data_IF_991026024293
#
_entry.id   IF_991026024293
#
_cell.length_a   1.000
_cell.length_b   1.000
_cell.length_c   1.000
_cell.angle_alpha   90.00
_cell.angle_beta   90.00
_cell.angle_gamma   90.00
#
_symmetry.space_group_name_H-M   'P 1'
#
loop_
_entity.id
_entity.type
_entity.pdbx_description
1 polymer ?
#
# COMPACT_ATOMS: atom_id res chain seq x y z
N UNK A 1 58.13 -36.34 25.46
CA UNK A 1 56.88 -35.69 25.61
C UNK A 1 56.96 -34.67 24.23
N UNK A 2 56.88 -35.15 22.58
CA UNK A 2 56.80 -34.29 21.68
C UNK A 2 55.71 -33.87 21.03
N UNK A 3 54.95 -33.18 20.76
CA UNK A 3 53.98 -32.61 20.08
C UNK A 3 53.84 -32.12 18.47
N UNK A 4 53.75 -32.75 17.42
CA UNK A 4 54.15 -32.58 16.38
C UNK A 4 52.91 -31.63 15.94
N UNK A 5 52.99 -30.73 14.91
CA UNK A 5 51.40 -30.17 14.66
C UNK A 5 51.45 -30.57 13.14
N UNK A 6 50.19 -30.83 12.89
CA UNK A 6 49.82 -31.45 11.54
C UNK A 6 48.64 -30.73 11.15
N UNK A 7 48.74 -29.84 10.19
CA UNK A 7 47.93 -28.84 9.24
C UNK A 7 46.54 -29.57 9.09
N UNK A 8 45.40 -29.40 9.60
CA UNK A 8 43.72 -29.35 8.87
C UNK A 8 43.46 -28.12 8.23
N UNK A 9 43.49 -28.65 6.53
CA UNK A 9 43.22 -27.84 5.78
C UNK A 9 41.69 -27.70 5.82
N UNK A 10 40.63 -26.57 6.17
CA UNK A 10 39.92 -26.20 6.00
C UNK A 10 39.49 -25.40 5.12
N UNK A 11 38.82 -25.19 3.97
CA UNK A 11 38.38 -23.97 3.47
C UNK A 11 37.22 -23.56 3.32
N UNK A 12 38.39 -21.69 3.88
CA UNK A 12 36.69 -20.88 4.07
C UNK A 12 36.03 -20.64 2.94
N UNK A 13 35.46 -20.86 2.60
CA UNK A 13 34.53 -20.58 1.74
C UNK A 13 34.33 -18.67 1.41
N UNK A 14 34.44 -17.98 1.00
CA UNK A 14 34.35 -16.48 0.58
C UNK A 14 32.91 -16.27 0.45
N UNK A 15 32.66 -16.16 2.13
CA UNK A 15 31.30 -15.23 1.76
C UNK A 15 31.40 -14.08 1.07
N UNK A 16 30.87 -13.75 0.38
CA UNK A 16 31.36 -12.77 -0.71
C UNK A 16 30.33 -12.10 -0.40
N UNK A 17 29.98 -11.09 0.79
CA UNK A 17 28.93 -10.42 0.90
C UNK A 17 29.41 -9.14 -0.26
N UNK A 18 28.49 -9.26 -1.29
CA UNK A 18 27.92 -8.22 -2.43
C UNK A 18 27.78 -6.80 -1.21
N UNK A 19 28.32 -6.53 -0.76
CA UNK A 19 28.09 -5.02 -0.47
C UNK A 19 27.27 -4.32 -1.20
N UNK A 20 26.22 -4.01 -1.11
CA UNK A 20 25.83 -2.99 -2.40
C UNK A 20 26.43 -1.81 -1.65
N UNK A 21 26.60 -1.03 -2.95
CA UNK A 21 27.19 0.42 -2.50
C UNK A 21 26.10 1.55 -2.05
N UNK A 22 26.20 2.42 -1.15
CA UNK A 22 25.42 3.39 -1.32
C UNK A 22 24.62 3.87 -2.07
N UNK A 23 25.03 4.17 -3.62
CA UNK A 23 24.41 4.44 -4.41
C UNK A 23 23.92 3.68 -5.31
N UNK A 24 23.62 2.15 -5.08
CA UNK A 24 22.64 1.46 -5.51
C UNK A 24 21.60 1.22 -4.54
N UNK A 25 21.79 2.09 -3.65
CA UNK A 25 20.66 1.37 -2.30
C UNK A 25 19.84 2.85 -2.51
N UNK A 26 20.74 4.31 -2.78
CA UNK A 26 19.98 5.22 -2.78
C UNK A 26 19.33 5.27 -4.46
N UNK A 27 20.04 4.88 -5.83
CA UNK A 27 19.24 4.14 -6.50
C UNK A 27 17.60 3.43 -6.82
N UNK A 28 18.01 2.80 -5.89
CA UNK A 28 17.04 1.50 -5.59
C UNK A 28 15.41 2.22 -4.96
N UNK A 29 15.97 3.33 -4.41
CA UNK A 29 15.25 4.38 -3.38
C UNK A 29 14.68 5.07 -4.55
N UNK A 30 15.27 5.69 -5.94
CA UNK A 30 14.83 6.51 -6.92
C UNK A 30 13.99 5.86 -7.80
N UNK A 31 13.80 4.68 -7.96
CA UNK A 31 13.16 3.70 -9.19
C UNK A 31 11.71 3.98 -8.63
N UNK A 32 10.97 4.65 -9.64
CA UNK A 32 9.54 4.51 -9.17
C UNK A 32 9.10 2.68 -8.87
N UNK A 33 8.24 2.31 -8.04
CA UNK A 33 8.07 0.94 -7.71
C UNK A 33 7.38 0.16 -9.39
N UNK A 34 8.09 -0.41 -9.69
CA UNK A 34 7.70 -0.92 -11.14
C UNK A 34 6.02 -1.73 -10.80
N UNK A 35 5.17 -2.34 -9.70
CA UNK A 35 3.79 -2.56 -9.49
C UNK A 35 3.12 -0.95 -9.30
N UNK A 36 3.33 -0.16 -8.80
CA UNK A 36 2.60 1.55 -8.66
C UNK A 36 2.58 1.86 -10.20
N UNK A 37 3.86 1.56 -10.95
CA UNK A 37 3.87 2.00 -12.38
C UNK A 37 2.82 1.60 -13.41
N UNK A 38 2.80 0.35 -12.88
CA UNK A 38 1.80 -0.62 -13.83
C UNK A 38 0.48 -0.30 -14.15
N UNK A 39 -0.21 -0.07 -12.40
CA UNK A 39 -1.36 0.41 -12.07
C UNK A 39 -1.40 1.54 -12.24
N UNK A 40 -0.52 2.57 -11.90
CA UNK A 40 -0.52 4.33 -12.90
C UNK A 40 -1.23 4.22 -14.17
N UNK A 41 -0.25 3.38 -14.67
CA UNK A 41 -0.68 2.96 -16.61
C UNK A 41 -1.95 2.87 -16.66
N UNK A 42 -2.25 2.03 -16.60
CA UNK A 42 -3.59 1.06 -16.19
C UNK A 42 -4.49 2.07 -15.48
N UNK A 43 -4.68 3.15 -14.90
CA UNK A 43 -5.94 3.74 -14.48
C UNK A 43 -5.46 5.04 -15.43
N UNK A 44 -4.97 5.12 -16.09
CA UNK A 44 -4.38 5.81 -17.31
C UNK A 44 -5.72 5.93 -18.19
N UNK A 45 -5.20 4.27 -18.83
CA UNK A 45 -6.35 4.17 -19.49
C UNK A 45 -7.70 3.70 -19.19
N UNK A 46 -7.83 4.01 -18.34
CA UNK A 46 -9.11 4.10 -17.77
C UNK A 46 -10.23 5.32 -17.93
N UNK A 47 -9.36 6.45 -18.48
CA UNK A 47 -10.28 7.79 -18.29
C UNK A 47 -10.95 7.67 -19.04
N UNK A 48 -12.27 8.47 -18.56
CA UNK A 48 -13.63 8.59 -19.15
C UNK A 48 -14.17 7.30 -18.36
N UNK A 49 -14.01 6.37 -17.80
CA UNK A 49 -14.54 5.45 -17.74
C UNK A 49 -15.75 5.68 -16.24
N UNK A 50 -15.07 7.03 -15.72
CA UNK A 50 -15.68 7.33 -14.12
C UNK A 50 -15.17 6.64 -13.21
N UNK A 51 -15.46 7.57 -11.82
CA UNK A 51 -14.59 7.37 -10.56
C UNK A 51 -15.10 5.56 -10.10
N UNK A 52 -16.18 5.50 -10.51
CA UNK A 52 -16.99 4.55 -10.10
C UNK A 52 -16.36 3.16 -10.56
N UNK A 53 -16.01 2.87 -11.79
CA UNK A 53 -15.61 2.16 -12.63
C UNK A 53 -14.12 1.85 -12.03
N UNK A 54 -13.02 3.12 -11.68
CA UNK A 54 -11.90 3.00 -11.14
C UNK A 54 -11.40 2.71 -9.68
N UNK A 55 -12.87 3.11 -9.17
CA UNK A 55 -13.00 2.48 -7.43
C UNK A 55 -13.48 0.77 -7.67
N UNK A 56 -14.31 0.12 -8.11
CA UNK A 56 -14.61 -1.12 -8.59
C UNK A 56 -13.61 -1.99 -9.07
N UNK A 57 -12.34 -1.66 -9.98
CA UNK A 57 -11.36 -2.21 -10.47
C UNK A 57 -10.47 -2.24 -9.47
N UNK A 58 -10.29 -1.39 -8.73
CA UNK A 58 -9.45 -0.90 -7.41
C UNK A 58 -9.49 -2.22 -6.37
N UNK A 59 -11.05 -1.98 -5.98
CA UNK A 59 -11.44 -3.48 -5.25
C UNK A 59 -11.57 -4.67 -5.94
N UNK A 60 -11.30 -4.98 -6.74
CA UNK A 60 -12.18 -6.58 -7.54
C UNK A 60 -10.26 -6.67 -7.90
N UNK A 61 -8.86 -5.91 -7.66
CA UNK A 61 -7.56 -6.62 -8.19
C UNK A 61 -7.27 -7.18 -7.27
N UNK A 62 -6.13 -8.16 -7.65
CA UNK A 62 -5.50 -9.10 -7.02
C UNK A 62 -4.49 -9.04 -7.07
N UNK A 63 -3.81 -9.90 -5.68
CA UNK A 63 -2.43 -9.44 -5.82
C UNK A 63 -1.88 -10.33 -6.35
N UNK A 64 -0.37 -10.86 -6.26
CA UNK A 64 0.73 -11.53 -7.39
C UNK A 64 0.06 -13.42 -7.11
N UNK A 65 -0.72 -13.65 -5.74
CA UNK A 65 -1.03 -14.91 -5.06
C UNK A 65 -2.27 -14.93 -6.10
N UNK A 66 -3.18 -13.83 -7.20
CA UNK A 66 -4.01 -14.59 -7.46
C UNK A 66 -5.85 -14.59 -6.51
N UNK A 67 -5.18 -14.78 -5.37
CA UNK A 67 -6.24 -15.15 -4.21
C UNK A 67 -6.66 -13.66 -3.59
N UNK A 68 -5.78 -13.58 -3.17
CA UNK A 68 -5.61 -12.46 -2.32
C UNK A 68 -5.95 -10.79 -3.09
N UNK A 69 -6.69 -9.70 -1.95
CA UNK A 69 -7.05 -8.82 -2.79
C UNK A 69 -6.00 -7.87 -2.96
N UNK A 70 -5.44 -6.66 -3.77
CA UNK A 70 -4.22 -5.97 -3.75
C UNK A 70 -4.42 -4.74 -2.81
N UNK A 71 -5.77 -4.52 -3.00
CA UNK A 71 -6.08 -2.99 -1.27
C UNK A 71 -7.44 -4.03 -0.41
N UNK A 72 -6.96 -4.84 0.76
CA UNK A 72 -7.75 -5.64 1.03
C UNK A 72 -9.22 -4.89 1.73
N UNK A 73 -8.86 -3.62 2.57
CA UNK A 73 -9.17 -2.45 3.29
C UNK A 73 -9.69 -1.10 2.53
N UNK A 74 -10.81 -0.41 2.55
CA UNK A 74 -10.93 0.74 2.14
C UNK A 74 -9.99 1.76 2.46
N UNK A 75 -8.92 1.68 3.94
CA UNK A 75 -8.21 2.45 3.79
C UNK A 75 -6.99 1.98 3.05
N UNK A 76 -6.88 1.24 2.85
CA UNK A 76 -5.94 0.55 0.99
C UNK A 76 -5.90 1.06 -0.17
N UNK A 77 -7.20 1.70 -0.47
CA UNK A 77 -8.01 1.99 -1.45
C UNK A 77 -7.87 3.18 -1.27
N UNK A 78 -8.06 3.70 -0.40
CA UNK A 78 -7.43 5.36 -0.05
C UNK A 78 -6.40 5.56 -0.43
N UNK A 79 -5.37 4.88 0.57
CA UNK A 79 -4.20 5.35 0.44
C UNK A 79 -3.45 5.22 -0.95
N UNK A 80 -3.98 4.56 -2.07
CA UNK A 80 -3.04 4.23 -3.28
C UNK A 80 -3.86 4.87 -4.40
N UNK A 81 -5.45 5.86 -4.04
CA UNK A 81 -6.21 6.57 -4.92
C UNK A 81 -5.43 7.89 -4.70
N UNK A 82 -4.66 8.47 -2.96
CA UNK A 82 -4.31 9.60 -2.82
C UNK A 82 -3.12 9.32 -3.50
N UNK A 83 -1.93 8.47 -3.66
CA UNK A 83 -0.91 8.08 -4.14
C UNK A 83 -0.41 8.62 -5.63
N UNK A 84 -2.25 8.06 -6.43
CA UNK A 84 -2.24 8.14 -7.74
C UNK A 84 -2.50 9.73 -7.86
N UNK A 85 -3.27 10.18 -6.93
CA UNK A 85 -3.31 11.48 -7.00
C UNK A 85 -2.61 12.55 -7.10
N UNK A 86 -1.22 12.34 -6.38
CA UNK A 86 0.03 13.43 -5.95
C UNK A 86 0.88 13.20 -7.48
N UNK A 87 0.63 11.82 -8.09
CA UNK A 87 1.48 11.74 -9.34
C UNK A 87 0.92 12.53 -10.16
N UNK A 88 -0.51 11.97 -10.88
CA UNK A 88 -1.23 13.23 -11.53
C UNK A 88 -0.93 14.70 -11.17
N UNK A 89 -0.56 15.16 -9.67
CA UNK A 89 -0.13 16.56 -9.90
C UNK A 89 1.00 17.07 -10.07
N UNK A 90 1.79 16.05 -9.70
CA UNK A 90 3.15 16.03 -10.04
C UNK A 90 3.57 16.16 -11.64
N UNK A 91 2.59 15.51 -12.46
CA UNK A 91 2.65 15.37 -13.64
C UNK A 91 1.74 16.65 -14.53
N UNK A 92 0.98 17.45 -13.72
CA UNK A 92 0.13 18.76 -13.66
C UNK A 92 -1.06 18.22 -14.80
N UNK A 93 -1.42 17.07 -14.51
CA UNK A 93 -2.64 16.66 -15.16
C UNK A 93 -3.86 16.77 -13.90
N UNK A 94 -3.90 17.86 -13.08
CA UNK A 94 -5.09 18.16 -12.29
C UNK A 94 -6.25 18.62 -12.73
N UNK A 95 -6.11 19.17 -13.79
CA UNK A 95 -7.51 19.56 -14.62
C UNK A 95 -8.01 18.72 -15.69
N UNK A 96 -7.66 17.36 -15.63
CA UNK A 96 -7.61 15.94 -16.29
C UNK A 96 -8.73 15.70 -16.15
N UNK A 97 -9.69 14.97 -16.92
CA UNK A 97 -11.12 13.49 -16.45
C UNK A 97 -10.12 12.91 -15.58
N UNK A 98 -9.26 11.97 -15.76
CA UNK A 98 -8.89 10.81 -15.13
C UNK A 98 -8.82 11.55 -13.52
N UNK A 99 -8.34 12.76 -13.09
CA UNK A 99 -7.53 13.33 -11.93
C UNK A 99 -9.28 13.71 -11.20
N UNK A 100 -10.04 13.74 -11.85
CA UNK A 100 -11.70 14.20 -11.49
C UNK A 100 -12.19 12.74 -10.75
N UNK A 101 -11.83 11.45 -11.88
CA UNK A 101 -12.39 10.03 -11.69
C UNK A 101 -11.72 9.68 -10.52
N UNK A 102 -10.37 9.83 -10.44
CA UNK A 102 -9.72 9.15 -9.41
C UNK A 102 -9.73 9.72 -7.78
N UNK A 103 -10.32 11.48 -8.23
CA UNK A 103 -10.53 11.69 -6.90
C UNK A 103 -11.92 11.29 -6.33
N UNK A 104 -13.03 10.89 -7.15
CA UNK A 104 -14.50 10.53 -6.88
C UNK A 104 -14.28 8.77 -6.33
N UNK A 105 -13.09 8.30 -7.05
CA UNK A 105 -12.71 7.00 -6.46
C UNK A 105 -12.45 6.88 -4.88
N UNK A 106 -11.40 8.04 -5.11
CA UNK A 106 -10.71 7.99 -3.46
C UNK A 106 -12.07 8.69 -2.53
N UNK A 107 -12.81 9.45 -2.93
CA UNK A 107 -14.21 9.66 -2.31
C UNK A 107 -15.13 8.75 -1.60
N UNK A 108 -15.05 7.92 -2.61
CA UNK A 108 -15.90 6.33 -2.19
C UNK A 108 -15.13 5.77 -1.23
N UNK A 109 -13.70 5.63 -1.51
CA UNK A 109 -13.13 4.98 -0.65
C UNK A 109 -13.11 5.16 0.78
N UNK A 110 -13.04 6.85 1.04
CA UNK A 110 -12.88 7.60 2.09
C UNK A 110 -14.82 7.37 3.34
N UNK A 111 -15.45 7.39 2.17
CA UNK A 111 -17.11 7.30 2.84
C UNK A 111 -17.03 6.23 3.26
N UNK A 112 -16.46 4.96 2.61
CA UNK A 112 -16.65 3.50 3.21
C UNK A 112 -15.72 3.93 4.16
N UNK A 113 -14.66 4.02 4.57
CA UNK A 113 -13.57 3.76 5.45
C UNK A 113 -14.50 4.75 6.52
N UNK A 114 -14.79 5.70 6.81
CA UNK A 114 -15.81 6.42 7.65
C UNK A 114 -16.74 5.98 8.25
N UNK A 115 -17.47 5.32 6.68
CA UNK A 115 -18.65 4.40 7.59
C UNK A 115 -18.19 3.55 8.29
N UNK A 116 -17.32 2.40 8.25
CA UNK A 116 -17.04 1.50 8.78
C UNK A 116 -16.38 1.51 10.39
N UNK A 117 -15.96 2.84 10.26
CA UNK A 117 -15.23 3.00 11.52
C UNK A 117 -16.48 3.63 12.67
N UNK A 118 -17.09 4.41 12.17
CA UNK A 118 -18.86 5.33 12.77
C UNK A 118 -19.34 3.67 13.31
N UNK A 119 -19.14 2.30 12.47
CA UNK A 119 -20.37 1.47 13.11
C UNK A 119 -19.43 0.92 14.09
N UNK A 120 -17.70 0.82 13.92
CA UNK A 120 -17.28 0.09 14.88
C UNK A 120 -17.27 1.09 16.16
N UNK A 121 -17.46 2.14 15.96
CA UNK A 121 -17.46 2.62 17.62
C UNK A 121 -19.14 2.63 18.27
N UNK A 122 -19.82 2.73 17.03
CA UNK A 122 -21.57 2.38 17.87
C UNK A 122 -21.64 1.24 18.14
N UNK A 123 -21.21 0.00 17.98
CA UNK A 123 -21.17 -1.40 18.52
C UNK A 123 -20.10 -1.81 19.45
N UNK A 124 -18.77 -0.93 19.21
CA UNK A 124 -17.83 -1.33 20.30
C UNK A 124 -18.01 -0.43 21.49
N UNK A 125 -18.65 0.89 21.56
CA UNK A 125 -18.47 1.47 22.34
C UNK A 125 -19.71 2.48 22.36
N UNK A 126 -20.98 1.46 23.07
CA UNK A 126 -22.68 1.53 23.06
C UNK A 126 -22.71 3.03 24.54
N UNK A 127 -22.10 2.68 25.08
CA UNK A 127 -22.03 3.25 26.34
C UNK A 127 -20.74 4.01 26.60
N UNK A 128 -20.64 5.48 26.59
CA UNK A 128 -19.36 6.54 27.10
C UNK A 128 -18.51 6.15 28.51
N UNK A 129 -17.88 5.73 28.92
CA UNK A 129 -17.54 5.61 29.71
C UNK A 129 -17.97 5.73 31.35
N UNK A 130 -19.04 7.33 31.42
CA UNK A 130 -19.89 7.85 32.39
C UNK A 130 -20.94 6.64 32.39
N UNK A 131 -21.25 6.11 32.10
CA UNK A 131 -22.78 5.33 31.62
C UNK A 131 -22.32 4.39 32.45
N UNK A 132 -21.37 3.67 32.40
CA UNK A 132 -21.22 2.48 33.29
C UNK A 132 -21.06 2.79 34.97
N UNK A 133 -20.73 3.75 35.34
CA UNK A 133 -20.62 4.51 36.62
C UNK A 133 -21.78 4.53 37.60
N UNK A 134 -22.83 4.90 36.09
CA UNK A 134 -24.22 5.57 36.98
C UNK A 134 -25.81 4.47 36.67
N UNK A 135 -25.37 3.44 36.33
CA UNK A 135 -25.97 2.21 35.77
C UNK A 135 -26.81 1.43 37.14
N UNK A 136 -27.82 2.00 37.47
CA UNK A 136 -28.29 1.15 38.85
C UNK A 136 -29.13 -0.21 38.34
N UNK A 137 -28.56 -0.86 37.61
CA UNK A 137 -28.93 -2.66 37.69
C UNK A 137 -28.32 -3.13 38.30
#
# INVERSE_FOLDING_TARGET
MRIESVSGSGALESETSTVESLESRLSANLRPDPAFERLYQQLLAMEGQGGKAIHEYLRTLRGADGESRTYPSAKALLAVTLQVLVRLKDEKLQDSQIYKEVSAANALAFSVDLFVKGFMREVFQPMGDDAWEKSEW
#
